data_IF_337740049495
#
_entry.id   IF_337740049495
#
_cell.length_a   1.000
_cell.length_b   1.000
_cell.length_c   1.000
_cell.angle_alpha   90.00
_cell.angle_beta   90.00
_cell.angle_gamma   90.00
#
_symmetry.space_group_name_H-M   'P 1'
#
loop_
_entity.id
_entity.type
_entity.pdbx_description
1 polymer ?
#
# COMPACT_ATOMS: atom_id res chain seq x y z
N UNK A 1 10.08 -24.97 -5.32
CA UNK A 1 8.34 -24.68 -5.68
C UNK A 1 7.67 -24.33 -3.74
N UNK A 2 8.71 -25.58 -3.10
CA UNK A 2 8.43 -25.51 -1.35
C UNK A 2 8.85 -24.25 -0.90
N UNK A 3 10.16 -23.58 -1.28
CA UNK A 3 10.70 -22.00 -1.05
C UNK A 3 9.65 -21.22 -1.53
N UNK A 4 8.95 -21.23 -2.51
CA UNK A 4 8.20 -19.91 -2.60
C UNK A 4 6.87 -20.06 -2.13
N UNK A 5 6.27 -21.39 -1.92
CA UNK A 5 5.27 -21.40 -1.16
C UNK A 5 5.40 -21.07 0.62
N UNK A 6 6.56 -21.15 0.79
CA UNK A 6 7.07 -20.82 2.25
C UNK A 6 7.32 -19.70 2.41
N UNK A 7 7.46 -18.28 1.46
CA UNK A 7 7.87 -17.03 1.22
C UNK A 7 7.13 -16.04 1.51
N UNK A 8 5.80 -16.73 0.27
CA UNK A 8 4.69 -16.28 0.34
C UNK A 8 3.33 -16.25 1.18
N UNK A 9 3.65 -17.76 2.51
CA UNK A 9 3.68 -17.70 3.31
C UNK A 9 3.80 -16.87 4.55
N UNK A 10 5.12 -16.55 4.84
CA UNK A 10 5.83 -15.78 5.41
C UNK A 10 5.38 -14.54 5.02
N UNK A 11 5.05 -13.66 3.81
CA UNK A 11 4.97 -12.41 3.24
C UNK A 11 3.23 -12.30 3.51
N UNK A 12 2.45 -13.76 3.21
CA UNK A 12 1.33 -13.40 4.06
C UNK A 12 0.85 -13.44 5.67
N UNK A 13 1.60 -13.91 6.36
CA UNK A 13 1.71 -13.64 7.72
C UNK A 13 2.07 -12.31 8.41
N UNK A 14 3.66 -11.42 7.55
CA UNK A 14 3.90 -9.95 7.77
C UNK A 14 3.01 -9.41 7.73
N UNK A 15 1.96 -9.29 6.26
CA UNK A 15 0.79 -8.26 6.12
C UNK A 15 0.06 -8.53 6.99
N UNK A 16 -0.20 -9.73 7.86
CA UNK A 16 -1.34 -10.08 8.89
C UNK A 16 -0.68 -9.29 9.84
N UNK A 17 0.71 -9.42 10.27
CA UNK A 17 1.00 -9.03 11.52
C UNK A 17 1.07 -7.27 11.32
N UNK A 18 1.26 -6.62 10.34
CA UNK A 18 1.28 -5.36 9.78
C UNK A 18 -0.18 -4.35 10.04
N UNK A 19 -1.02 -5.81 9.43
CA UNK A 19 -3.03 -5.38 9.86
C UNK A 19 -3.17 -5.26 11.39
N UNK A 20 -2.43 -6.24 11.90
CA UNK A 20 -2.57 -6.18 13.60
C UNK A 20 -1.92 -5.25 13.93
N UNK A 21 -0.73 -4.87 13.95
CA UNK A 21 -0.17 -3.48 14.28
C UNK A 21 -0.90 -2.06 14.03
N UNK A 22 -1.45 -1.69 12.76
CA UNK A 22 -2.74 -0.54 12.40
C UNK A 22 -4.02 -1.19 13.31
N UNK A 23 -4.53 -2.01 13.35
CA UNK A 23 -5.55 -2.27 14.06
C UNK A 23 -4.91 -1.48 15.93
N UNK A 24 -4.19 -2.11 16.05
CA UNK A 24 -4.07 -1.99 17.69
C UNK A 24 -2.91 -0.24 17.63
N UNK A 25 -2.27 0.25 17.07
CA UNK A 25 -2.05 1.63 17.11
C UNK A 25 -3.17 2.52 16.20
N UNK A 26 -4.19 1.55 15.70
CA UNK A 26 -5.57 2.99 15.87
C UNK A 26 -6.62 2.84 16.83
N UNK A 27 -6.09 1.82 17.55
CA UNK A 27 -7.38 1.77 18.82
C UNK A 27 -6.80 3.12 20.01
N UNK A 28 -7.35 3.93 19.61
CA UNK A 28 -6.95 4.91 20.29
C UNK A 28 -8.65 5.76 21.00
N UNK A 29 -8.60 6.74 22.19
CA UNK A 29 -9.32 7.29 22.78
C UNK A 29 -10.49 8.45 22.15
N UNK A 30 -9.87 8.78 20.71
CA UNK A 30 -10.00 9.67 19.83
C UNK A 30 -9.91 9.74 18.61
N UNK A 31 -11.12 10.48 17.37
CA UNK A 31 -10.27 10.60 16.65
C UNK A 31 -9.73 10.71 15.76
N UNK A 32 -8.66 12.19 16.43
CA UNK A 32 -8.06 12.75 16.28
C UNK A 32 -6.40 11.66 15.47
N UNK A 33 -6.16 10.76 16.86
CA UNK A 33 -5.22 9.83 16.95
C UNK A 33 -5.80 8.84 16.18
N UNK A 34 -6.44 8.30 16.23
CA UNK A 34 -6.98 6.70 14.90
C UNK A 34 -6.67 7.65 13.62
N UNK A 35 -7.04 8.87 13.05
CA UNK A 35 -7.14 9.61 11.68
C UNK A 35 -5.45 9.68 11.63
N UNK A 36 -4.95 10.48 12.38
CA UNK A 36 -3.07 10.86 12.61
C UNK A 36 -2.79 9.49 12.21
N UNK A 37 -2.98 8.45 12.69
CA UNK A 37 -2.22 6.93 12.89
C UNK A 37 -2.31 6.45 11.57
N UNK A 38 -3.32 6.19 11.13
CA UNK A 38 -4.22 5.76 9.81
C UNK A 38 -3.20 6.42 8.97
N UNK A 39 -3.13 7.98 8.90
CA UNK A 39 -2.59 8.62 7.76
C UNK A 39 -1.13 8.23 7.88
N UNK A 40 -0.68 8.20 8.47
CA UNK A 40 0.86 7.81 8.66
C UNK A 40 1.46 6.17 8.24
N UNK A 41 0.26 5.90 9.01
CA UNK A 41 0.55 4.42 7.87
C UNK A 41 0.16 4.32 6.59
N UNK A 42 -1.05 4.70 5.76
CA UNK A 42 -1.02 4.96 4.37
C UNK A 42 0.55 5.93 3.90
N UNK A 43 0.66 6.84 4.54
CA UNK A 43 2.16 7.61 3.77
C UNK A 43 3.04 7.13 3.56
N UNK A 44 3.59 6.25 4.84
CA UNK A 44 4.36 5.48 4.55
C UNK A 44 4.60 4.24 3.52
N UNK A 45 3.01 3.49 3.14
CA UNK A 45 3.02 2.84 2.07
C UNK A 45 3.22 3.35 0.31
N UNK A 46 3.00 4.53 0.95
CA UNK A 46 2.98 5.18 -0.65
C UNK A 46 4.58 5.90 -0.98
N UNK A 47 5.38 6.05 0.40
CA UNK A 47 6.97 6.07 0.64
C UNK A 47 7.45 5.25 0.12
N UNK A 48 7.43 3.93 0.51
CA UNK A 48 7.59 2.90 0.17
C UNK A 48 7.81 2.09 -1.21
N UNK A 49 6.85 2.60 -2.09
CA UNK A 49 6.12 2.87 -3.18
C UNK A 49 7.35 3.38 -4.26
N UNK A 50 7.31 4.64 -3.59
CA UNK A 50 8.36 5.53 -4.77
C UNK A 50 9.99 4.89 -3.91
N UNK A 51 10.25 4.70 -2.71
CA UNK A 51 11.96 4.32 -2.40
C UNK A 51 11.81 3.13 -3.24
N UNK A 52 11.06 1.83 -3.54
CA UNK A 52 11.46 0.82 -4.46
C UNK A 52 11.84 1.29 -5.83
N UNK A 53 10.96 2.44 -6.49
CA UNK A 53 10.82 2.69 -7.85
C UNK A 53 11.99 3.67 -8.22
N UNK A 54 12.34 4.78 -7.42
CA UNK A 54 13.61 5.52 -7.72
C UNK A 54 14.81 4.87 -7.80
N UNK A 55 15.62 5.50 -8.48
CA UNK A 55 17.28 5.32 -8.00
C UNK A 55 18.11 5.81 -7.16
N UNK A 56 17.55 6.76 -6.64
CA UNK A 56 18.12 7.47 -5.71
C UNK A 56 16.71 8.22 -4.84
N UNK A 57 15.90 7.57 -3.83
CA UNK A 57 15.15 8.45 -3.78
C UNK A 57 15.21 9.42 -2.58
N UNK A 58 16.16 9.60 -2.02
CA UNK A 58 16.88 10.26 -0.90
C UNK A 58 17.57 11.76 -1.13
N UNK A 59 17.84 11.92 -3.01
CA UNK A 59 17.48 13.39 -3.63
C UNK A 59 16.68 13.73 -3.29
N UNK A 60 15.29 12.92 -3.51
CA UNK A 60 14.09 13.94 -3.29
C UNK A 60 12.62 13.65 -2.46
N UNK A 61 13.15 12.51 -2.17
CA UNK A 61 12.25 12.37 -0.37
C UNK A 61 13.17 12.78 0.81
N UNK A 62 12.71 13.82 0.96
CA UNK A 62 13.35 14.97 1.87
C UNK A 62 12.13 15.17 3.32
N UNK A 63 12.05 15.82 3.85
CA UNK A 63 11.23 15.93 5.17
C UNK A 63 10.25 17.06 4.61
N UNK A 64 11.08 18.04 3.34
CA UNK A 64 10.29 18.72 2.51
C UNK A 64 8.44 18.47 1.55
N UNK A 65 9.32 16.88 1.28
CA UNK A 65 8.36 16.86 0.16
C UNK A 65 7.33 15.82 0.68
N UNK A 66 6.17 16.93 0.82
CA UNK A 66 5.26 16.38 1.93
C UNK A 66 4.08 15.30 1.15
N UNK A 67 3.48 14.53 1.53
CA UNK A 67 2.12 13.24 1.29
C UNK A 67 1.50 14.10 0.29
N UNK A 68 1.65 15.09 0.15
CA UNK A 68 0.58 15.28 -1.13
C UNK A 68 1.49 15.45 -2.66
N UNK A 69 2.56 15.58 -2.56
CA UNK A 69 4.25 15.62 -3.47
C UNK A 69 4.20 13.59 -3.60
N UNK A 70 3.92 13.13 -2.44
CA UNK A 70 4.54 12.12 -2.79
C UNK A 70 3.03 11.33 -3.46
N UNK A 71 2.15 11.59 -3.35
CA UNK A 71 0.54 10.95 -4.00
C UNK A 71 1.03 11.41 -5.43
N UNK A 72 1.59 12.44 -5.81
CA UNK A 72 1.29 13.16 -7.47
C UNK A 72 2.69 12.56 -8.33
N UNK A 73 3.61 12.39 -7.09
CA UNK A 73 4.78 11.25 -8.09
C UNK A 73 4.89 9.77 -7.82
N UNK A 74 3.52 9.53 -7.18
CA UNK A 74 3.89 8.04 -7.46
C UNK A 74 2.34 7.62 -8.53
N UNK A 75 1.34 8.71 -8.47
CA UNK A 75 0.51 8.59 -10.16
C UNK A 75 1.50 8.72 -11.41
N UNK A 76 2.15 10.06 -11.25
CA UNK A 76 2.85 9.79 -12.43
C UNK A 76 4.12 8.92 -12.72
N UNK A 77 4.58 8.39 -11.92
CA UNK A 77 5.13 7.15 -12.23
C UNK A 77 4.35 5.94 -12.47
N UNK A 78 3.17 6.11 -12.94
CA UNK A 78 2.50 4.79 -12.81
C UNK A 78 1.97 3.93 -11.64
N UNK A 79 2.75 4.17 -10.75
CA UNK A 79 2.57 3.34 -9.19
C UNK A 79 1.13 3.23 -9.03
N UNK A 80 0.53 4.40 -8.93
CA UNK A 80 -0.89 4.55 -8.54
C UNK A 80 -1.68 4.86 -9.17
N UNK A 81 -2.89 4.22 -9.53
CA UNK A 81 -4.01 4.83 -10.45
C UNK A 81 -4.43 6.07 -10.56
N UNK A 82 -4.52 6.73 -11.63
CA UNK A 82 -4.85 7.93 -11.45
C UNK A 82 -6.33 8.17 -10.39
N UNK A 83 -7.28 7.63 -10.85
CA UNK A 83 -8.72 7.50 -10.27
C UNK A 83 -8.67 7.62 -8.36
N UNK A 84 -7.48 6.82 -8.10
CA UNK A 84 -7.27 7.28 -6.45
C UNK A 84 -6.78 8.80 -6.01
N UNK A 85 -6.23 9.98 -6.68
CA UNK A 85 -6.23 10.52 -6.16
C UNK A 85 -7.46 11.68 -5.71
N UNK A 86 -8.47 11.48 -6.31
CA UNK A 86 -9.34 12.03 -5.06
C UNK A 86 -9.37 11.43 -3.72
N UNK A 87 -9.53 10.19 -3.63
CA UNK A 87 -9.43 9.42 -1.84
C UNK A 87 -7.88 10.21 -2.00
N UNK A 88 -6.91 10.00 -1.50
CA UNK A 88 -5.51 10.73 -1.46
C UNK A 88 -6.00 11.89 -0.75
N UNK A 89 -6.33 12.49 -1.56
CA UNK A 89 -6.54 14.37 -1.57
C UNK A 89 -7.47 14.62 -0.61
N UNK A 90 -8.59 13.17 -0.58
CA UNK A 90 -9.45 13.69 0.48
C UNK A 90 -8.82 13.64 2.10
N UNK A 91 -8.37 12.46 2.10
CA UNK A 91 -7.54 12.33 3.37
C UNK A 91 -6.63 13.41 3.62
N UNK A 92 -5.30 13.77 2.65
CA UNK A 92 -4.80 15.50 3.23
C UNK A 92 -5.51 16.70 3.34
N UNK A 93 -7.14 16.80 2.73
CA UNK A 93 -7.80 17.35 3.26
C UNK A 93 -8.11 17.47 4.62
N UNK A 94 -8.31 16.08 4.71
CA UNK A 94 -8.70 15.59 6.84
C UNK A 94 -8.01 16.05 7.28
N UNK A 95 -6.74 15.58 6.90
CA UNK A 95 -5.28 16.15 7.60
C UNK A 95 -5.25 17.50 8.30
N UNK A 96 -5.43 17.85 6.84
CA UNK A 96 -4.59 19.89 6.84
C UNK A 96 -5.77 20.42 7.44
N UNK A 97 -7.69 20.19 8.34
CA UNK A 97 -7.95 20.35 8.85
C UNK A 97 -7.57 20.65 10.60
N UNK A 98 -7.63 19.20 10.71
CA UNK A 98 -7.05 18.06 11.95
C UNK A 98 -5.38 19.79 12.43
N UNK A 99 -4.37 19.91 11.73
CA UNK A 99 -3.69 20.60 11.42
C UNK A 99 -3.98 22.00 11.68
N UNK A 100 -4.80 22.28 10.98
CA UNK A 100 -5.08 24.51 11.39
C UNK A 100 -6.45 24.38 11.73
N UNK A 101 -7.62 23.62 12.32
CA UNK A 101 -8.47 23.85 13.04
C UNK A 101 -8.40 23.32 14.29
N UNK A 102 -7.97 24.00 15.20
CA UNK A 102 -8.09 23.70 16.70
C UNK A 102 -9.34 22.56 17.29
N UNK A 103 -10.50 23.18 16.83
CA UNK A 103 -11.80 22.44 17.70
C UNK A 103 -12.40 21.81 15.77
N UNK A 104 -11.61 21.38 15.22
CA UNK A 104 -11.94 20.42 14.27
C UNK A 104 -11.89 18.87 14.66
N UNK A 105 -13.56 18.42 14.67
CA UNK A 105 -13.92 16.86 14.95
C UNK A 105 -14.23 16.33 13.71
N UNK A 106 -13.86 15.18 12.97
CA UNK A 106 -14.49 14.39 11.89
C UNK A 106 -16.18 13.93 12.61
N UNK A 107 -16.62 13.87 11.29
CA UNK A 107 -18.29 13.89 11.44
C UNK A 107 -18.60 13.08 10.41
N UNK A 108 -19.74 12.05 10.69
CA UNK A 108 -20.17 10.95 9.93
C UNK A 108 -20.34 12.03 8.04
N UNK A 109 -20.69 12.94 7.85
CA UNK A 109 -20.28 13.99 6.26
C UNK A 109 -18.72 13.79 6.18
N UNK A 110 -17.98 14.00 6.48
CA UNK A 110 -16.14 13.66 6.71
C UNK A 110 -16.24 12.40 5.96
N UNK A 111 -16.40 11.34 6.90
CA UNK A 111 -16.44 10.32 6.65
C UNK A 111 -16.93 9.71 5.61
N UNK A 112 -18.76 10.03 5.17
CA UNK A 112 -19.39 9.70 3.56
C UNK A 112 -18.62 10.51 2.81
N UNK A 113 -18.10 11.52 2.95
CA UNK A 113 -17.57 12.05 1.52
C UNK A 113 -16.34 11.27 1.18
N UNK A 114 -15.34 10.58 2.29
CA UNK A 114 -14.34 10.09 2.14
C UNK A 114 -14.36 8.67 1.27
N UNK A 115 -15.67 7.71 2.17
CA UNK A 115 -16.26 6.85 1.28
C UNK A 115 -16.41 6.83 -0.26
N UNK A 116 -17.08 7.79 -0.27
CA UNK A 116 -17.69 8.34 -1.58
C UNK A 116 -16.96 8.40 -2.70
N UNK A 117 -15.38 8.75 -2.47
CA UNK A 117 -14.23 8.50 -3.29
C UNK A 117 -13.44 7.34 -3.80
N UNK A 118 -13.68 6.32 -2.87
CA UNK A 118 -13.62 4.82 -2.63
C UNK A 118 -13.40 4.68 -4.38
N UNK A 119 -12.69 3.77 -4.77
CA UNK A 119 -12.70 2.88 -6.17
C UNK A 119 -13.33 1.67 -5.71
N UNK A 120 -13.70 0.71 -6.93
CA UNK A 120 -14.23 -0.26 -6.26
C UNK A 120 -13.43 -1.57 -5.50
N UNK A 121 -12.28 -1.41 -5.52
CA UNK A 121 -11.72 -2.69 -4.92
C UNK A 121 -11.57 -2.14 -3.29
N UNK A 122 -11.30 -0.41 -2.73
CA UNK A 122 -11.11 -0.10 -1.58
C UNK A 122 -12.54 -0.14 -0.88
N UNK A 123 -13.91 -0.06 -1.72
CA UNK A 123 -15.19 0.15 -1.40
C UNK A 123 -15.73 -0.91 -1.05
N UNK A 124 -15.11 -2.61 -1.76
CA UNK A 124 -15.25 -3.76 -1.52
C UNK A 124 -14.96 -3.87 -0.10
N UNK A 125 -13.42 -3.57 0.23
CA UNK A 125 -12.98 -4.17 1.10
C UNK A 125 -13.78 -3.23 2.28
N UNK A 126 -14.22 -2.38 2.58
CA UNK A 126 -14.61 -1.16 3.28
C UNK A 126 -16.64 -2.26 3.68
N UNK A 127 -16.73 -1.79 2.44
CA UNK A 127 -17.98 -2.78 2.94
C UNK A 127 -18.21 -3.99 3.23
N UNK A 128 -17.70 -4.70 3.36
CA UNK A 128 -17.37 -6.39 3.01
C UNK A 128 -17.10 -6.23 5.14
N UNK A 129 -15.76 -5.04 5.31
CA UNK A 129 -16.01 -4.96 7.34
C UNK A 129 -16.54 -4.07 7.95
N UNK A 130 -17.51 -3.72 7.02
CA UNK A 130 -18.74 -1.88 8.14
C UNK A 130 -19.93 -2.91 8.12
N UNK A 131 -20.18 -3.84 7.04
CA UNK A 131 -21.30 -4.86 7.72
C UNK A 131 -21.19 -6.05 8.66
N UNK A 132 -19.71 -6.16 8.69
CA UNK A 132 -19.64 -7.49 9.70
C UNK A 132 -19.46 -6.20 11.31
N UNK A 133 -19.42 -5.24 11.66
CA UNK A 133 -18.85 -4.56 12.29
C UNK A 133 -19.66 -3.26 12.18
N UNK A 134 -21.20 -3.38 12.56
CA UNK A 134 -22.16 -2.28 12.66
C UNK A 134 -21.72 -1.01 14.05
N UNK A 135 -20.81 -0.37 13.98
CA UNK A 135 -20.99 0.32 15.74
C UNK A 135 -20.49 2.18 14.55
N UNK A 136 -20.48 3.17 16.14
CA UNK A 136 -20.44 4.53 15.46
C UNK A 136 -18.96 4.73 14.92
N UNK A 137 -19.49 6.10 14.49
CA UNK A 137 -17.85 6.65 13.36
C UNK A 137 -16.67 6.33 13.76
N UNK A 138 -15.71 6.08 15.07
CA UNK A 138 -14.75 5.52 15.18
C UNK A 138 -14.57 4.33 14.32
N UNK A 139 -15.15 3.22 14.60
CA UNK A 139 -15.08 2.25 14.24
C UNK A 139 -14.74 2.18 12.57
N UNK A 140 -16.53 2.90 11.97
CA UNK A 140 -16.13 3.09 10.28
C UNK A 140 -15.18 4.14 9.75
N UNK A 141 -14.75 5.03 10.75
CA UNK A 141 -13.58 5.73 10.69
C UNK A 141 -12.28 4.75 10.39
N UNK A 142 -11.96 3.92 11.29
CA UNK A 142 -10.71 3.16 11.45
C UNK A 142 -10.84 1.94 10.00
N UNK A 143 -11.88 1.24 10.09
CA UNK A 143 -12.42 0.85 8.62
C UNK A 143 -11.88 1.37 7.30
N UNK A 144 -12.33 2.68 7.20
CA UNK A 144 -12.08 3.04 5.86
C UNK A 144 -10.62 3.39 5.59
N UNK A 145 -9.62 3.50 6.95
CA UNK A 145 -8.48 3.94 6.87
C UNK A 145 -7.84 2.80 6.31
N UNK A 146 -8.12 1.38 7.20
CA UNK A 146 -7.00 0.05 7.15
C UNK A 146 -7.85 -0.23 5.57
N UNK A 147 -8.59 0.14 4.72
CA UNK A 147 -9.02 -0.50 3.76
C UNK A 147 -8.17 0.79 2.47
N UNK A 148 -7.70 1.67 3.06
CA UNK A 148 -6.80 2.31 1.95
C UNK A 148 -5.08 1.91 2.49
N UNK A 149 -5.19 1.68 3.64
CA UNK A 149 -3.53 1.03 3.90
C UNK A 149 -3.98 -0.02 3.31
N UNK A 150 -4.81 -0.98 3.35
CA UNK A 150 -4.39 -2.46 2.89
C UNK A 150 -4.09 -2.40 1.27
N UNK A 151 -5.24 -1.47 0.55
CA UNK A 151 -4.63 -1.42 -0.96
C UNK A 151 -3.67 -0.69 -1.41
N UNK A 152 -3.13 0.47 -0.35
CA UNK A 152 -1.90 0.85 -0.60
C UNK A 152 -0.56 0.22 -0.17
N UNK A 153 -0.58 -0.77 1.07
CA UNK A 153 0.49 -1.74 0.96
C UNK A 153 0.41 -2.88 -0.03
N UNK A 154 -1.06 -3.19 -0.65
CA UNK A 154 -1.03 -4.23 -1.69
C UNK A 154 -0.49 -3.86 -3.31
N UNK A 155 -0.75 -2.96 -3.32
CA UNK A 155 0.30 -2.19 -4.21
C UNK A 155 1.45 -2.37 -4.36
N UNK A 156 2.44 -1.97 -2.61
CA UNK A 156 3.36 -2.37 -3.14
C UNK A 156 4.27 -3.86 -3.18
N UNK A 157 3.56 -4.41 -2.74
CA UNK A 157 3.33 -5.94 -3.43
C UNK A 157 3.32 -6.20 -4.69
N UNK A 158 2.28 -5.59 -5.48
CA UNK A 158 2.07 -5.97 -6.81
C UNK A 158 2.77 -5.33 -7.60
N UNK A 159 3.44 -4.24 -7.25
CA UNK A 159 4.39 -3.23 -8.22
C UNK A 159 5.57 -4.12 -8.17
N UNK A 160 6.07 -4.76 -6.54
CA UNK A 160 7.26 -5.74 -6.98
C UNK A 160 7.32 -6.36 -7.60
N UNK A 161 5.82 -7.51 -8.07
CA UNK A 161 6.02 -8.74 -8.79
C UNK A 161 6.01 -8.36 -10.16
N UNK A 162 5.17 -7.28 -10.67
CA UNK A 162 5.32 -7.07 -11.96
C UNK A 162 6.41 -6.76 -12.69
N UNK A 163 7.42 -6.29 -12.00
CA UNK A 163 8.58 -5.92 -12.34
C UNK A 163 9.28 -7.56 -13.09
N UNK A 164 9.09 -8.26 -11.79
CA UNK A 164 9.85 -9.34 -12.08
C UNK A 164 8.90 -10.64 -12.77
N UNK A 165 7.85 -10.40 -12.93
CA UNK A 165 6.80 -11.04 -13.89
C UNK A 165 7.28 -10.69 -15.78
N UNK A 166 7.43 -9.55 -15.83
CA UNK A 166 8.24 -9.04 -17.16
C UNK A 166 9.36 -9.84 -17.35
N UNK A 167 9.89 -9.71 -16.50
CA UNK A 167 11.59 -10.76 -16.66
C UNK A 167 11.08 -11.88 -16.68
N UNK A 168 10.39 -12.60 -16.36
CA UNK A 168 9.90 -14.06 -16.43
C UNK A 168 9.52 -14.42 -17.92
N UNK A 169 8.91 -13.49 -18.32
CA UNK A 169 7.79 -13.73 -19.79
C UNK A 169 9.00 -13.72 -20.66
N UNK A 170 10.36 -12.80 -20.58
CA UNK A 170 11.10 -13.12 -21.40
C UNK A 170 11.89 -14.04 -21.73
N UNK A 171 12.32 -15.23 -19.93
CA UNK A 171 12.60 -16.16 -20.12
C UNK A 171 12.30 -17.50 -21.10
N UNK A 172 10.50 -17.30 -20.60
CA UNK A 172 9.69 -18.06 -21.59
C UNK A 172 9.93 -17.93 -23.01
N UNK A 173 9.91 -17.41 -23.48
CA UNK A 173 9.63 -16.45 -24.92
C UNK A 173 10.93 -17.09 -24.92
N UNK A 174 12.36 -16.97 -24.44
CA UNK A 174 13.72 -17.27 -25.06
C UNK A 174 13.35 -19.13 -25.23
N UNK A 175 13.20 -19.80 -23.79
CA UNK A 175 12.68 -21.12 -23.96
C UNK A 175 11.98 -21.54 -25.14
N UNK A 176 11.24 -20.55 -25.23
CA UNK A 176 10.73 -21.51 -26.55
C UNK A 176 11.38 -21.16 -28.19
N UNK A 177 12.28 -19.86 -28.03
CA UNK A 177 13.10 -19.59 -29.41
C UNK A 177 13.93 -20.50 -29.61
N UNK A 178 14.83 -20.77 -28.30
CA UNK A 178 15.95 -22.07 -28.15
C UNK A 178 16.27 -22.90 -27.36
N UNK A 179 14.86 -23.28 -26.97
CA UNK A 179 14.73 -24.72 -26.40
C UNK A 179 15.51 -24.07 -24.75
N UNK A 180 15.13 -24.85 -23.71
CA UNK A 180 15.73 -24.90 -22.57
C UNK A 180 17.37 -25.31 -22.46
N UNK A 181 18.28 -24.10 -21.77
CA UNK A 181 19.66 -24.34 -21.70
C UNK A 181 19.80 -24.51 -20.26
N UNK A 182 20.78 -24.81 -20.01
CA UNK A 182 21.29 -24.84 -18.30
C UNK A 182 21.60 -23.20 -17.70
N UNK A 183 22.11 -22.45 -18.93
CA UNK A 183 22.31 -21.23 -18.55
C UNK A 183 20.87 -20.14 -18.22
N UNK A 184 19.96 -20.36 -19.30
CA UNK A 184 18.63 -20.02 -19.21
C UNK A 184 17.77 -20.24 -17.51
N UNK A 185 18.34 -21.61 -16.96
CA UNK A 185 17.97 -22.27 -16.02
C UNK A 185 18.65 -21.53 -14.83
N UNK A 186 20.14 -22.01 -14.76
CA UNK A 186 20.63 -20.47 -13.96
C UNK A 186 19.73 -19.23 -14.08
N UNK A 187 19.94 -18.26 -14.78
CA UNK A 187 19.37 -17.02 -14.54
C UNK A 187 18.11 -17.24 -14.09
N UNK A 188 17.33 -18.03 -14.65
CA UNK A 188 15.29 -17.91 -13.86
C UNK A 188 15.95 -18.07 -12.47
N UNK A 189 16.82 -19.22 -11.95
CA UNK A 189 16.76 -19.14 -10.84
C UNK A 189 17.13 -18.14 -10.33
N UNK A 190 18.32 -17.13 -10.48
CA UNK A 190 18.84 -16.16 -9.81
C UNK A 190 17.87 -15.26 -9.58
N UNK A 191 16.52 -15.15 -10.95
CA UNK A 191 15.37 -13.87 -10.90
C UNK A 191 14.71 -14.23 -10.00
N UNK A 192 14.41 -15.77 -9.53
CA UNK A 192 13.77 -16.20 -8.42
C UNK A 192 14.32 -15.69 -6.81
N UNK A 193 15.22 -15.66 -6.91
CA UNK A 193 15.61 -15.52 -5.98
C UNK A 193 16.39 -13.90 -5.18
N UNK A 194 16.17 -13.03 -6.50
CA UNK A 194 16.09 -11.70 -6.09
C UNK A 194 14.66 -11.15 -5.61
N UNK A 195 13.14 -12.01 -6.44
CA UNK A 195 11.92 -11.81 -5.96
C UNK A 195 11.85 -12.06 -4.36
N UNK A 196 12.52 -13.56 -4.38
CA UNK A 196 12.46 -13.38 -2.79
C UNK A 196 12.80 -12.77 -1.80
N UNK A 197 14.09 -12.49 -2.22
CA UNK A 197 14.94 -11.61 -1.02
C UNK A 197 14.28 -10.09 -1.16
N UNK A 198 13.70 -10.35 -2.43
CA UNK A 198 12.80 -8.57 -2.49
C UNK A 198 11.48 -8.21 -1.85
N UNK A 199 10.94 -9.35 -1.39
CA UNK A 199 9.48 -9.27 -1.07
C UNK A 199 9.67 -9.85 0.25
N UNK A 200 10.92 -10.14 0.97
CA UNK A 200 11.62 -10.53 2.59
C UNK A 200 11.76 -9.00 2.84
N UNK A 201 12.89 -8.08 1.99
CA UNK A 201 12.85 -6.98 2.73
C UNK A 201 11.21 -5.91 2.41
N UNK A 202 10.75 -6.15 1.68
CA UNK A 202 9.20 -5.48 1.62
C UNK A 202 8.49 -5.36 2.79
N UNK A 203 8.65 -7.30 3.05
CA UNK A 203 7.90 -7.68 4.39
C UNK A 203 8.64 -6.95 5.48
N UNK A 204 9.28 -7.07 6.10
CA UNK A 204 10.28 -6.57 7.50
C UNK A 204 10.34 -5.03 7.81
N UNK A 205 10.13 -3.99 6.90
CA UNK A 205 9.96 -2.59 6.79
C UNK A 205 8.71 -2.19 6.84
#
# INVERSE_FOLDING_TARGET
>A
MNDIEQILGSCMGKVGEQMRRFLDDTDAEDDLQIFLRGHLYIEHEIEKLLRNELVDPDSILTDRFMFANKVKLAIALGLIPKDMLTTYNKLNSIRNKYAHELKFQIKDKHLSDLVSTFNEEIKKDYTRWNNSYKDGTPLQLRLALIAVWGYSSKRVYTRELEKYSKEMRLFENLEDLFGESPELREEKTKLLDKVIVKLHEISED
#
